data_IF_643300781259
#
_entry.id   IF_643300781259
#
_cell.length_a   1.000
_cell.length_b   1.000
_cell.length_c   1.000
_cell.angle_alpha   90.00
_cell.angle_beta   90.00
_cell.angle_gamma   90.00
#
_symmetry.space_group_name_H-M   'P 1'
#
loop_
_entity.id
_entity.type
_entity.pdbx_description
1 polymer ?
#
# COMPACT_ATOMS: atom_id res chain seq x y z
N UNK A 1 1.01 15.14 -29.28
CA UNK A 1 1.19 16.02 -28.56
C UNK A 1 2.32 15.53 -27.04
N UNK A 2 3.34 16.56 -26.78
CA UNK A 2 4.16 16.23 -25.98
C UNK A 2 3.60 16.44 -24.58
N UNK A 3 3.73 15.44 -23.50
CA UNK A 3 2.78 15.66 -22.23
C UNK A 3 3.97 15.49 -21.04
N UNK A 4 3.64 16.93 -20.61
CA UNK A 4 4.57 16.57 -19.58
C UNK A 4 4.14 15.50 -18.52
N UNK A 5 5.18 15.16 -17.53
CA UNK A 5 4.51 14.05 -16.71
C UNK A 5 4.53 13.05 -16.78
N UNK A 6 4.58 12.43 -17.83
CA UNK A 6 4.54 11.59 -18.77
C UNK A 6 5.47 10.82 -19.59
N UNK A 7 5.96 9.41 -19.67
CA UNK A 7 6.94 8.39 -20.72
C UNK A 7 6.47 8.85 -22.24
N UNK A 8 6.40 8.58 -23.00
CA UNK A 8 5.98 8.98 -24.28
C UNK A 8 7.47 8.52 -25.36
N UNK A 9 7.30 8.17 -26.63
CA UNK A 9 8.12 7.78 -27.71
C UNK A 9 7.97 8.90 -28.53
N UNK A 10 9.37 9.65 -28.73
CA UNK A 10 9.55 11.01 -29.95
C UNK A 10 10.37 10.76 -30.43
N UNK A 11 10.45 11.10 -31.95
CA UNK A 11 11.29 11.34 -33.01
C UNK A 11 12.71 12.11 -32.47
N UNK A 12 13.84 11.61 -32.92
CA UNK A 12 15.21 12.71 -32.72
C UNK A 12 15.24 13.86 -34.72
N UNK A 13 14.72 14.52 -34.21
CA UNK A 13 14.63 15.53 -35.28
C UNK A 13 15.82 16.21 -35.82
N UNK A 14 16.68 16.24 -34.95
CA UNK A 14 17.82 17.26 -34.98
C UNK A 14 18.92 17.03 -33.80
N UNK A 15 19.86 16.95 -34.32
CA UNK A 15 21.18 17.03 -33.53
C UNK A 15 21.90 18.21 -33.19
N UNK A 16 22.14 18.66 -31.84
CA UNK A 16 23.17 19.49 -31.27
C UNK A 16 24.34 19.34 -30.76
N UNK A 17 25.65 20.00 -30.07
CA UNK A 17 26.34 19.37 -29.77
C UNK A 17 26.47 19.51 -27.98
N UNK A 18 25.30 19.53 -27.91
CA UNK A 18 24.44 20.12 -26.17
C UNK A 18 23.56 18.83 -26.33
N UNK A 19 22.94 17.98 -26.90
CA UNK A 19 21.74 17.25 -27.15
C UNK A 19 21.37 17.04 -28.35
N UNK A 20 20.32 16.14 -28.21
CA UNK A 20 19.32 16.32 -29.36
C UNK A 20 17.67 16.76 -28.87
N UNK A 21 17.07 17.02 -29.97
CA UNK A 21 15.79 17.35 -30.08
C UNK A 21 14.81 16.44 -30.37
N UNK A 22 13.82 15.79 -29.72
CA UNK A 22 12.97 15.06 -29.62
C UNK A 22 11.38 15.78 -30.37
N UNK A 23 10.69 15.23 -30.53
CA UNK A 23 9.40 15.45 -31.19
C UNK A 23 8.61 14.77 -32.28
N UNK A 24 7.63 15.34 -32.36
CA UNK A 24 6.64 14.26 -33.94
C UNK A 24 6.64 15.78 -34.77
N UNK A 25 6.55 14.40 -36.16
CA UNK A 25 7.59 15.32 -37.11
C UNK A 25 6.43 15.91 -37.63
N UNK A 26 5.22 16.48 -37.57
CA UNK A 26 4.09 17.24 -37.64
C UNK A 26 4.12 17.83 -37.27
N UNK A 27 4.83 18.39 -35.80
CA UNK A 27 5.05 19.64 -35.17
C UNK A 27 6.60 20.00 -34.59
N UNK A 28 7.39 20.14 -35.24
CA UNK A 28 8.68 19.89 -35.39
C UNK A 28 8.96 21.20 -34.38
N UNK A 29 8.47 22.52 -33.90
CA UNK A 29 8.67 23.61 -33.49
C UNK A 29 8.29 22.83 -32.37
N UNK A 30 7.65 21.99 -31.71
CA UNK A 30 7.17 21.84 -30.53
C UNK A 30 8.13 20.87 -29.81
N UNK A 31 9.63 20.86 -30.21
CA UNK A 31 10.55 19.94 -29.93
C UNK A 31 10.91 20.19 -28.48
N UNK A 32 11.84 19.07 -27.86
CA UNK A 32 11.81 19.00 -27.06
C UNK A 32 13.21 18.31 -26.73
N UNK A 33 14.18 19.07 -25.75
CA UNK A 33 16.11 18.68 -25.77
C UNK A 33 15.83 17.33 -24.94
N UNK A 34 16.56 16.50 -25.18
CA UNK A 34 16.93 15.72 -24.55
C UNK A 34 19.18 15.99 -24.43
N UNK A 35 19.36 16.16 -23.37
CA UNK A 35 20.61 16.25 -22.93
C UNK A 35 21.39 15.14 -23.57
N UNK A 36 22.89 15.68 -24.40
CA UNK A 36 23.65 14.91 -24.25
C UNK A 36 24.02 13.69 -23.98
N UNK A 37 24.49 13.69 -22.27
CA UNK A 37 24.96 13.04 -21.56
C UNK A 37 23.66 11.40 -21.10
N UNK A 38 22.55 12.36 -21.82
CA UNK A 38 21.28 10.85 -22.02
C UNK A 38 21.16 10.73 -22.95
N UNK A 39 21.92 10.81 -24.22
CA UNK A 39 21.27 10.52 -25.67
C UNK A 39 22.59 9.56 -25.50
N UNK A 40 21.37 7.70 -26.16
CA UNK A 40 21.99 6.30 -26.29
C UNK A 40 23.32 6.72 -27.43
N UNK A 41 23.88 6.04 -26.89
CA UNK A 41 25.16 5.51 -28.08
C UNK A 41 24.82 5.42 -29.16
N UNK A 42 25.12 6.09 -30.44
CA UNK A 42 24.75 5.51 -31.42
C UNK A 42 23.32 6.34 -32.45
N UNK A 43 22.27 7.18 -31.32
CA UNK A 43 21.37 7.88 -31.33
C UNK A 43 21.57 8.33 -32.90
N UNK A 44 20.73 8.23 -34.00
CA UNK A 44 20.64 9.56 -35.06
C UNK A 44 19.54 10.00 -35.51
N UNK A 45 19.53 10.85 -36.14
CA UNK A 45 18.05 11.55 -36.86
C UNK A 45 17.35 10.74 -37.42
N UNK A 46 15.97 10.76 -37.05
CA UNK A 46 15.31 9.42 -37.52
C UNK A 46 14.85 8.46 -36.16
N UNK A 47 15.72 8.48 -35.61
CA UNK A 47 15.68 7.07 -34.54
C UNK A 47 14.34 7.79 -33.61
N UNK A 48 13.16 6.40 -32.72
CA UNK A 48 12.78 6.98 -31.79
C UNK A 48 13.50 6.68 -30.64
N UNK A 49 13.00 7.39 -29.70
CA UNK A 49 13.31 7.21 -28.33
C UNK A 49 12.11 6.98 -27.19
N UNK A 50 12.27 6.41 -26.09
CA UNK A 50 11.12 6.75 -25.14
C UNK A 50 11.66 7.73 -23.87
N UNK A 51 11.15 8.44 -23.49
CA UNK A 51 11.68 10.01 -22.64
C UNK A 51 10.41 10.12 -21.51
N UNK A 52 11.19 10.64 -20.41
CA UNK A 52 10.19 10.80 -19.75
C UNK A 52 10.16 12.67 -19.90
N UNK A 53 9.40 13.26 -19.73
CA UNK A 53 9.14 14.95 -20.02
C UNK A 53 8.71 15.62 -18.93
N UNK A 54 9.75 16.40 -18.24
CA UNK A 54 9.57 17.23 -17.02
C UNK A 54 10.14 18.74 -17.43
N UNK A 55 10.21 19.29 -16.31
CA UNK A 55 10.65 20.58 -16.33
C UNK A 55 12.26 20.97 -15.58
N UNK A 56 13.53 21.60 -16.22
CA UNK A 56 14.72 21.81 -15.88
C UNK A 56 14.00 23.14 -14.38
N UNK A 57 15.75 23.60 -13.99
CA UNK A 57 15.68 24.71 -13.39
C UNK A 57 15.70 25.85 -13.50
N UNK A 58 15.60 26.00 -14.89
CA UNK A 58 14.94 27.32 -15.47
C UNK A 58 13.40 27.25 -15.97
N UNK A 59 12.59 26.31 -15.91
CA UNK A 59 11.56 25.85 -15.96
C UNK A 59 11.48 25.58 -17.75
N UNK A 60 11.86 25.05 -18.28
CA UNK A 60 11.92 24.75 -19.44
C UNK A 60 11.78 23.30 -20.15
N UNK A 61 11.02 22.60 -21.16
CA UNK A 61 10.74 21.37 -21.11
C UNK A 61 11.61 21.00 -21.93
N UNK A 62 11.75 19.38 -20.47
CA UNK A 62 12.94 19.00 -21.24
C UNK A 62 12.66 17.30 -21.17
N UNK A 63 13.49 16.79 -21.63
CA UNK A 63 13.71 14.71 -22.16
C UNK A 63 14.86 14.74 -21.60
N UNK A 64 14.16 13.32 -20.68
CA UNK A 64 15.17 12.42 -20.35
C UNK A 64 14.50 10.72 -20.33
N UNK A 65 16.28 10.13 -20.77
CA UNK A 65 15.73 8.44 -20.97
C UNK A 65 15.87 7.60 -19.59
N UNK A 66 16.16 8.78 -18.28
CA UNK A 66 16.26 7.99 -17.26
C UNK A 66 14.25 7.86 -16.87
N UNK A 67 14.45 6.57 -16.45
CA UNK A 67 13.34 5.98 -15.49
C UNK A 67 12.79 6.62 -14.59
N UNK A 68 11.42 7.49 -14.30
CA UNK A 68 11.23 7.99 -13.02
C UNK A 68 10.58 6.71 -12.53
N UNK A 69 10.60 7.09 -11.26
CA UNK A 69 9.14 5.47 -10.27
C UNK A 69 8.38 6.09 -10.55
N UNK A 70 7.31 7.15 -10.82
CA UNK A 70 6.21 7.28 -11.23
C UNK A 70 5.99 8.08 -12.45
N UNK A 71 4.71 8.20 -12.93
CA UNK A 71 4.26 9.19 -14.22
C UNK A 71 2.61 9.99 -13.40
N UNK A 72 2.86 11.28 -13.81
CA UNK A 72 1.72 11.86 -13.79
C UNK A 72 -0.01 10.94 -13.68
N UNK A 73 -0.53 11.54 -12.52
CA UNK A 73 -1.47 10.30 -12.21
C UNK A 73 -1.24 9.33 -11.62
N UNK A 74 0.04 8.69 -11.03
CA UNK A 74 0.44 7.54 -10.65
C UNK A 74 0.54 7.69 -9.39
N UNK A 75 0.71 6.80 -8.44
CA UNK A 75 1.06 6.91 -7.11
C UNK A 75 2.27 5.84 -6.68
N UNK A 76 3.24 6.18 -5.94
CA UNK A 76 4.37 5.27 -5.52
C UNK A 76 4.65 5.31 -4.17
N UNK A 77 5.67 4.96 -3.72
CA UNK A 77 6.10 4.74 -2.16
C UNK A 77 7.27 5.73 -2.82
N UNK A 78 7.84 6.58 -2.30
CA UNK A 78 8.91 7.74 -2.50
C UNK A 78 9.70 7.90 -1.18
N UNK A 79 11.20 8.08 -1.21
CA UNK A 79 11.75 8.31 -0.37
C UNK A 79 12.17 9.87 -0.22
N UNK A 80 11.92 10.07 1.54
CA UNK A 80 12.44 11.78 1.69
C UNK A 80 13.80 11.94 1.18
N UNK A 81 14.45 12.78 0.75
CA UNK A 81 15.74 13.51 0.19
C UNK A 81 16.19 13.80 1.22
N UNK A 82 15.13 15.38 1.71
CA UNK A 82 15.57 16.18 2.02
C UNK A 82 14.33 17.42 2.30
N UNK A 83 14.36 18.26 3.98
CA UNK A 83 12.97 18.61 4.55
C UNK A 83 13.59 19.98 4.23
N UNK A 84 13.26 20.69 3.30
CA UNK A 84 13.24 22.34 3.42
C UNK A 84 11.86 23.37 4.17
N UNK A 85 12.33 24.37 4.06
CA UNK A 85 11.36 25.75 4.59
C UNK A 85 9.88 25.48 3.85
N UNK A 86 10.09 24.83 2.15
CA UNK A 86 9.04 24.74 1.30
C UNK A 86 8.33 23.50 1.33
N UNK A 87 8.69 22.44 1.87
CA UNK A 87 8.03 21.05 1.87
C UNK A 87 9.10 19.78 1.83
N UNK A 88 9.11 19.01 1.74
CA UNK A 88 9.52 17.85 1.23
C UNK A 88 10.41 17.59 -0.28
N UNK A 89 11.70 16.90 -0.47
CA UNK A 89 12.17 16.68 -1.63
C UNK A 89 12.16 14.81 -1.59
N UNK A 90 11.35 14.79 -2.72
CA UNK A 90 10.73 12.99 -2.87
C UNK A 90 11.65 12.50 -4.05
N UNK A 91 12.63 11.34 -3.67
CA UNK A 91 13.72 10.96 -4.59
C UNK A 91 12.28 10.33 -5.78
N UNK A 92 11.98 10.74 -6.95
CA UNK A 92 11.41 10.32 -8.10
C UNK A 92 12.36 9.53 -9.01
N UNK A 93 13.47 8.85 -8.63
CA UNK A 93 14.50 7.92 -9.69
C UNK A 93 15.43 9.51 -10.80
N UNK A 94 14.95 10.69 -10.68
CA UNK A 94 15.63 11.59 -11.77
C UNK A 94 16.31 11.88 -10.99
N UNK A 95 17.61 12.97 -11.52
CA UNK A 95 18.47 14.39 -11.88
C UNK A 95 17.90 15.28 -10.18
N UNK A 96 16.04 15.40 -10.30
CA UNK A 96 15.81 16.38 -9.77
C UNK A 96 15.10 15.47 -8.56
N UNK A 97 15.16 15.97 -7.92
CA UNK A 97 14.08 15.68 -6.54
C UNK A 97 12.40 16.47 -6.74
N UNK A 98 11.57 15.26 -7.13
CA UNK A 98 9.94 15.46 -6.40
C UNK A 98 9.56 16.90 -5.59
N UNK A 99 9.18 18.16 -5.58
CA UNK A 99 8.22 18.96 -4.24
C UNK A 99 6.89 18.30 -3.81
N UNK A 100 7.24 17.75 -2.54
CA UNK A 100 5.93 17.62 -1.70
C UNK A 100 5.74 19.04 -0.61
N UNK A 101 4.91 20.00 -1.47
CA UNK A 101 4.52 21.12 -0.47
C UNK A 101 3.74 20.76 0.73
N UNK A 102 4.04 21.50 1.88
CA UNK A 102 3.72 21.63 3.30
C UNK A 102 1.81 21.29 2.94
N UNK A 103 1.48 21.79 2.07
CA UNK A 103 0.09 21.92 1.95
C UNK A 103 -0.87 20.66 1.52
N UNK A 104 0.39 19.53 1.04
CA UNK A 104 -0.39 18.71 0.19
C UNK A 104 0.43 17.41 1.41
N UNK A 105 0.60 17.77 2.35
CA UNK A 105 1.20 16.48 3.45
C UNK A 105 0.02 16.55 4.33
N UNK A 106 -0.05 14.66 4.42
CA UNK A 106 -1.10 14.47 5.35
C UNK A 106 -0.74 14.15 6.76
N UNK A 107 0.47 13.87 6.54
CA UNK A 107 1.80 13.41 8.24
C UNK A 107 3.00 14.34 8.29
N UNK A 108 3.57 14.45 9.24
CA UNK A 108 4.69 14.25 9.67
C UNK A 108 5.71 13.76 8.92
N UNK A 109 6.63 14.11 8.50
CA UNK A 109 7.75 13.56 7.38
C UNK A 109 9.01 13.66 8.16
N UNK A 110 10.23 12.50 8.09
CA UNK A 110 11.35 12.55 8.15
C UNK A 110 12.28 12.63 6.87
N UNK A 111 13.56 13.19 7.59
CA UNK A 111 14.49 12.84 6.28
C UNK A 111 14.71 11.26 5.99
N UNK A 112 14.71 10.48 5.05
CA UNK A 112 15.12 9.10 4.96
C UNK A 112 13.96 8.34 4.93
N UNK A 113 13.01 8.61 5.45
CA UNK A 113 11.59 7.92 5.74
C UNK A 113 11.06 7.90 4.12
N UNK A 114 10.30 7.06 3.76
CA UNK A 114 9.33 6.87 2.69
C UNK A 114 8.04 7.14 2.72
N UNK A 115 7.17 7.62 2.07
CA UNK A 115 6.11 8.15 1.87
C UNK A 115 5.14 7.78 0.80
N UNK A 116 3.63 7.59 0.83
CA UNK A 116 3.19 6.97 -0.84
C UNK A 116 2.74 8.53 -0.92
N UNK A 117 3.02 8.79 -2.23
CA UNK A 117 2.87 9.94 -2.93
C UNK A 117 2.24 10.00 -4.09
N UNK A 118 1.48 10.85 -4.92
CA UNK A 118 1.19 10.61 -6.19
C UNK A 118 1.68 12.28 -6.92
N UNK A 119 2.48 12.17 -8.12
CA UNK A 119 2.98 13.12 -8.63
C UNK A 119 1.55 13.69 -9.59
N UNK A 120 1.94 14.83 -9.50
CA UNK A 120 0.37 15.79 -10.23
C UNK A 120 1.11 16.97 -10.77
N UNK A 121 0.33 17.54 -11.75
CA UNK A 121 1.31 18.46 -12.62
C UNK A 121 0.06 19.94 -11.49
N UNK A 122 1.12 21.05 -11.12
CA UNK A 122 0.40 22.28 -10.39
C UNK A 122 0.09 23.26 -11.30
N UNK A 123 -0.93 24.35 -11.11
CA UNK A 123 -1.34 25.37 -12.20
C UNK A 123 -0.62 26.23 -12.24
N UNK A 124 1.06 26.26 -12.29
CA UNK A 124 2.62 26.71 -12.85
C UNK A 124 2.72 25.69 -13.74
N UNK A 125 2.04 24.65 -14.31
CA UNK A 125 2.36 23.57 -15.43
C UNK A 125 4.19 23.30 -14.27
N UNK A 126 4.31 22.95 -13.21
CA UNK A 126 5.09 22.11 -12.48
C UNK A 126 4.73 20.59 -12.16
N UNK A 127 5.77 19.94 -11.64
CA UNK A 127 5.89 18.31 -11.23
C UNK A 127 5.86 18.77 -9.54
N UNK A 128 4.94 18.11 -9.04
CA UNK A 128 4.91 18.25 -7.64
C UNK A 128 4.20 16.92 -7.00
N UNK A 129 4.03 16.43 -5.86
CA UNK A 129 3.98 15.67 -4.94
C UNK A 129 2.59 15.64 -4.47
N UNK A 130 1.81 14.75 -4.29
CA UNK A 130 1.01 14.86 -3.15
C UNK A 130 0.41 13.56 -2.08
N UNK A 131 0.42 13.60 -0.93
CA UNK A 131 0.33 12.60 0.25
C UNK A 131 -1.57 12.03 0.14
N UNK A 132 -1.68 13.44 -0.41
CA UNK A 132 -3.81 13.08 -0.71
C UNK A 132 -4.11 12.15 -2.27
N UNK A 133 -3.25 11.00 -2.02
CA UNK A 133 -3.38 9.74 -3.14
C UNK A 133 -4.97 9.37 -3.79
N UNK A 134 -5.84 9.50 -2.71
CA UNK A 134 -7.17 9.33 -3.03
C UNK A 134 -8.05 9.30 -4.40
N UNK A 135 -7.55 10.48 -5.11
CA UNK A 135 -8.17 10.94 -6.56
C UNK A 135 -7.32 10.23 -7.44
N UNK A 136 -5.83 9.19 -6.79
CA UNK A 136 -5.04 8.80 -8.09
C UNK A 136 -4.76 7.61 -8.04
N UNK A 137 -5.96 6.64 -6.98
CA UNK A 137 -6.26 5.63 -6.95
C UNK A 137 -7.39 5.05 -7.48
N UNK A 138 -7.12 3.34 -8.02
CA UNK A 138 -8.21 3.13 -8.92
C UNK A 138 -9.08 1.72 -8.20
N UNK A 139 -10.04 1.48 -9.39
CA UNK A 139 -10.78 0.35 -8.77
C UNK A 139 -9.98 -0.78 -8.97
N UNK A 140 -10.11 -1.59 -8.10
CA UNK A 140 -9.56 -3.05 -8.10
C UNK A 140 -10.19 -3.95 -9.02
N UNK A 141 -9.11 -4.30 -10.04
CA UNK A 141 -9.77 -5.23 -10.72
C UNK A 141 -9.28 -6.95 -10.57
N UNK A 142 -9.93 -8.39 -10.50
CA UNK A 142 -9.33 -9.39 -10.59
C UNK A 142 -9.12 -9.76 -9.39
N UNK A 143 -9.47 -9.08 -8.22
CA UNK A 143 -9.48 -9.42 -6.90
C UNK A 143 -10.53 -10.09 -6.51
N UNK A 144 -10.59 -10.69 -5.42
CA UNK A 144 -11.29 -12.31 -4.93
C UNK A 144 -11.64 -12.20 -3.01
N UNK A 145 -12.50 -11.89 -2.33
CA UNK A 145 -13.00 -12.35 -1.43
C UNK A 145 -11.72 -13.50 -0.89
N UNK A 146 -11.43 -13.59 0.41
CA UNK A 146 -10.25 -14.18 1.21
C UNK A 146 -8.69 -13.75 0.20
N UNK A 147 -8.64 -13.29 -0.75
CA UNK A 147 -7.31 -12.75 -0.90
C UNK A 147 -6.59 -11.84 -0.33
N UNK A 148 -4.97 -11.83 0.09
CA UNK A 148 -4.11 -11.92 0.75
C UNK A 148 -3.60 -10.39 0.07
N UNK A 149 -3.43 -9.11 0.92
CA UNK A 149 -2.83 -7.96 -0.01
C UNK A 149 -2.14 -7.58 1.30
N UNK A 150 -1.22 -6.40 0.46
CA UNK A 150 -0.68 -5.42 0.83
C UNK A 150 -0.97 -3.87 0.38
N UNK A 151 -0.77 -3.21 1.42
CA UNK A 151 -0.97 -1.48 0.81
C UNK A 151 -0.54 -0.55 2.33
N UNK A 152 -0.20 0.61 1.86
CA UNK A 152 -0.03 1.54 2.89
C UNK A 152 -1.50 2.62 3.22
N UNK A 153 -1.53 2.88 4.65
CA UNK A 153 -2.45 3.37 5.44
C UNK A 153 -2.38 4.89 4.67
N UNK A 154 -3.48 5.44 4.03
CA UNK A 154 -2.90 7.18 3.92
C UNK A 154 -4.52 7.65 4.26
N UNK A 155 -5.14 7.37 5.07
CA UNK A 155 -6.05 8.61 5.86
C UNK A 155 -6.92 7.38 7.00
N UNK A 156 -6.73 7.95 7.73
CA UNK A 156 -7.66 7.66 8.75
C UNK A 156 -9.26 8.25 9.19
N UNK A 157 -9.95 7.63 9.43
CA UNK A 157 -11.44 8.09 9.51
C UNK A 157 -12.42 7.55 10.79
N UNK A 158 -12.73 8.48 11.72
CA UNK A 158 -13.05 7.94 12.82
C UNK A 158 -14.62 7.33 12.77
N UNK A 159 -14.96 7.24 11.69
CA UNK A 159 -16.36 7.15 11.64
C UNK A 159 -16.49 5.93 10.28
N UNK A 160 -16.00 5.73 9.40
CA UNK A 160 -15.60 4.90 8.26
C UNK A 160 -14.86 3.73 8.87
N UNK A 161 -13.29 4.19 9.16
CA UNK A 161 -12.29 3.28 9.34
C UNK A 161 -10.60 4.06 8.92
N UNK A 162 -10.13 3.00 8.50
CA UNK A 162 -8.64 2.77 8.01
C UNK A 162 -8.68 3.06 6.63
N UNK A 163 -8.11 3.93 5.45
CA UNK A 163 -7.98 3.79 4.31
C UNK A 163 -6.70 3.35 3.74
N UNK A 164 -6.39 2.39 3.25
CA UNK A 164 -5.65 1.77 2.60
C UNK A 164 -5.32 1.53 1.27
N UNK A 165 -4.06 2.51 0.21
CA UNK A 165 -3.79 2.14 -0.83
C UNK A 165 -3.56 0.68 -1.14
N UNK A 166 -3.91 -0.48 -1.43
CA UNK A 166 -3.60 -1.84 -1.85
C UNK A 166 -3.00 -1.57 -2.78
N UNK A 167 -2.00 -2.68 -2.87
CA UNK A 167 -0.80 -2.12 -3.69
C UNK A 167 0.04 -0.79 -4.63
N UNK A 168 -0.42 0.06 -3.33
CA UNK A 168 -0.22 1.45 -3.80
C UNK A 168 -0.84 1.12 -4.90
N UNK A 169 -1.70 1.32 -5.37
CA UNK A 169 -2.18 1.49 -6.70
C UNK A 169 -4.32 1.20 -6.44
N UNK A 170 -4.70 0.69 -5.61
CA UNK A 170 -6.15 0.07 -5.44
C UNK A 170 -6.48 0.67 -4.05
N UNK A 171 -8.31 1.25 -4.02
CA UNK A 171 -8.60 1.73 -3.12
C UNK A 171 -9.31 0.32 -2.03
N UNK A 172 -8.51 0.74 -1.02
CA UNK A 172 -8.93 -0.45 0.35
C UNK A 172 -9.28 0.42 1.44
N UNK A 173 -10.53 -0.60 2.31
CA UNK A 173 -10.87 0.20 3.29
C UNK A 173 -10.75 -0.88 4.62
N UNK A 174 -10.34 -0.80 5.57
CA UNK A 174 -10.58 -1.50 6.97
C UNK A 174 -11.58 -0.79 7.79
N UNK A 175 -12.53 -1.67 7.81
CA UNK A 175 -14.14 -0.64 8.23
C UNK A 175 -13.56 -0.45 9.82
N UNK A 176 -14.31 0.52 10.61
CA UNK A 176 -14.16 1.11 12.03
C UNK A 176 -13.98 -0.60 12.75
N UNK A 177 -15.38 -0.93 12.10
CA UNK A 177 -15.76 -2.19 13.19
C UNK A 177 -14.41 -3.59 13.29
N UNK A 178 -13.57 -3.23 12.58
CA UNK A 178 -12.53 -4.41 12.35
C UNK A 178 -10.91 -3.74 12.39
N UNK A 179 -11.16 -2.23 12.68
CA UNK A 179 -10.48 -1.65 13.44
C UNK A 179 -9.90 -2.04 14.95
N UNK A 180 -8.65 -2.90 15.25
CA UNK A 180 -8.40 -3.00 16.72
C UNK A 180 -7.01 -2.33 17.02
N UNK A 181 -6.35 -1.73 16.41
CA UNK A 181 -5.50 -1.10 16.79
C UNK A 181 -5.51 0.83 16.76
N UNK A 182 -4.96 1.54 16.74
CA UNK A 182 -4.57 2.42 15.87
C UNK A 182 -3.36 2.44 15.16
N UNK A 183 -3.81 2.89 13.79
CA UNK A 183 -2.59 2.75 12.10
C UNK A 183 -2.28 4.22 12.41
N UNK A 184 -0.67 3.93 11.65
CA UNK A 184 -0.35 5.22 11.47
C UNK A 184 -0.56 5.46 9.81
N UNK A 185 -0.49 7.17 9.55
CA UNK A 185 -0.14 7.38 7.95
C UNK A 185 0.89 6.45 7.67
N UNK A 186 0.93 6.54 6.42
CA UNK A 186 2.43 5.75 5.85
C UNK A 186 2.56 4.14 6.32
N UNK A 187 1.59 3.88 7.57
CA UNK A 187 2.25 2.60 7.79
C UNK A 187 2.08 1.08 6.73
N UNK A 188 2.66 0.75 6.29
CA UNK A 188 2.48 -0.82 5.46
C UNK A 188 1.50 -1.98 6.39
N UNK A 189 0.49 -2.29 5.67
CA UNK A 189 -0.51 -3.13 6.49
C UNK A 189 -0.77 -4.76 5.78
N UNK A 190 -0.78 -5.54 6.18
CA UNK A 190 -0.97 -6.83 5.90
C UNK A 190 -2.27 -6.97 5.79
N UNK A 191 -3.55 -7.19 4.83
CA UNK A 191 -4.85 -7.85 5.03
C UNK A 191 -5.26 -8.70 4.33
N UNK A 192 -6.40 -9.31 4.83
CA UNK A 192 -7.58 -9.82 3.37
C UNK A 192 -9.17 -9.03 2.71
N UNK A 193 -8.77 -9.28 1.39
CA UNK A 193 -9.66 -8.75 1.22
C UNK A 193 -11.38 -9.88 1.57
N UNK A 194 -12.36 -8.64 2.72
CA UNK A 194 -13.59 -9.39 3.16
C UNK A 194 -14.59 -9.41 1.94
N UNK A 195 -14.74 -7.99 1.15
CA UNK A 195 -15.35 -8.17 0.24
C UNK A 195 -15.05 -7.49 -1.04
N UNK A 196 -15.25 -7.37 -2.40
CA UNK A 196 -15.27 -6.46 -3.47
C UNK A 196 -16.50 -5.46 -3.40
N UNK A 197 -16.55 -4.68 -3.30
CA UNK A 197 -17.97 -3.65 -3.58
C UNK A 197 -18.22 -3.81 -4.81
N UNK A 198 -19.72 -3.16 -5.26
CA UNK A 198 -20.18 -3.50 -6.19
C UNK A 198 -19.58 -2.25 -7.39
N UNK A 199 -19.14 -1.29 -6.74
CA UNK A 199 -18.09 0.31 -6.73
C UNK A 199 -16.42 -0.32 -7.28
N UNK A 200 -16.14 -1.35 -7.47
CA UNK A 200 -14.57 -1.90 -7.35
C UNK A 200 -13.78 -1.55 -6.19
N UNK A 201 -14.63 -1.24 -5.04
CA UNK A 201 -13.24 -1.09 -4.09
C UNK A 201 -13.39 -2.33 -2.92
N UNK A 202 -12.21 -2.13 -2.10
CA UNK A 202 -12.27 -3.60 -1.09
C UNK A 202 -12.40 -2.91 0.06
N UNK A 203 -13.18 -3.88 0.97
CA UNK A 203 -13.47 -3.78 2.52
C UNK A 203 -12.29 -4.80 3.21
N UNK A 204 -11.35 -5.00 4.18
CA UNK A 204 -9.97 -5.72 4.31
C UNK A 204 -10.42 -5.78 5.18
N UNK A 205 -9.85 -6.44 6.31
CA UNK A 205 -9.29 -6.90 7.90
C UNK A 205 -7.43 -7.37 7.92
N UNK A 206 -7.46 -6.55 8.77
CA UNK A 206 -6.00 -7.34 9.62
C UNK A 206 -6.13 -7.94 10.82
N UNK A 207 -7.54 -8.31 11.16
CA UNK A 207 -7.55 -9.62 12.03
C UNK A 207 -7.45 -10.34 11.40
N UNK A 208 -6.09 -11.26 11.72
CA UNK A 208 -5.49 -12.64 11.13
C UNK A 208 -6.98 -13.65 12.23
N UNK A 209 -7.63 -14.53 10.94
CA UNK A 209 -8.88 -14.71 10.95
C UNK A 209 -9.27 -15.33 12.56
N UNK A 210 -10.35 -15.26 12.97
CA UNK A 210 -10.10 -15.48 14.64
C UNK A 210 -10.35 -16.87 14.78
N UNK A 211 -10.36 -17.67 13.65
CA UNK A 211 -10.02 -18.98 13.17
C UNK A 211 -8.75 -19.74 13.72
N UNK A 212 -7.31 -18.95 13.37
CA UNK A 212 -6.43 -18.88 14.02
C UNK A 212 -5.95 -18.87 15.48
N UNK A 213 -6.85 -17.63 15.69
CA UNK A 213 -6.85 -17.51 17.48
C UNK A 213 -7.30 -18.84 17.81
N UNK A 214 -8.35 -19.27 16.97
CA UNK A 214 -9.64 -20.57 17.77
C UNK A 214 -8.74 -21.59 17.50
N UNK A 215 -7.98 -21.96 16.42
CA UNK A 215 -7.07 -22.52 16.24
C UNK A 215 -6.48 -23.00 17.27
N UNK A 216 -5.50 -21.86 17.42
CA UNK A 216 -4.83 -21.81 19.06
C UNK A 216 -4.77 -22.16 19.96
N UNK A 217 -5.96 -21.24 20.07
CA UNK A 217 -6.80 -21.30 21.38
C UNK A 217 -6.77 -23.06 21.93
N UNK A 218 -7.43 -23.60 20.90
CA UNK A 218 -8.19 -25.59 20.58
C UNK A 218 -6.87 -26.24 20.68
N UNK A 219 -5.81 -25.76 20.08
CA UNK A 219 -4.47 -26.53 19.99
C UNK A 219 -3.84 -26.45 21.44
N UNK A 220 -4.50 -25.75 21.91
CA UNK A 220 -3.48 -25.66 23.53
C UNK A 220 -4.60 -26.02 24.35
N UNK A 221 -5.98 -26.21 24.06
CA UNK A 221 -7.00 -26.65 24.87
C UNK A 221 -6.44 -28.35 24.76
N UNK A 222 -6.15 -29.03 23.14
CA UNK A 222 -6.26 -29.91 23.23
C UNK A 222 -4.66 -30.90 23.88
N UNK A 223 -3.81 -29.94 23.89
CA UNK A 223 -2.33 -30.00 24.91
C UNK A 223 -2.46 -30.39 25.95
N UNK A 224 -3.07 -29.20 26.65
CA UNK A 224 -3.82 -29.71 28.17
C UNK A 224 -4.37 -30.81 28.10
N UNK A 225 -5.34 -31.08 27.97
CA UNK A 225 -6.08 -32.73 27.69
C UNK A 225 -5.20 -33.70 27.89
N UNK A 226 -4.32 -33.54 26.83
CA UNK A 226 -3.29 -34.54 27.03
C UNK A 226 -2.09 -34.77 27.87
N UNK A 227 -1.83 -33.61 28.75
CA UNK A 227 -0.95 -33.41 29.74
C UNK A 227 -2.15 -34.24 31.02
N UNK A 228 -3.29 -34.05 31.34
CA UNK A 228 -4.29 -34.98 31.66
C UNK A 228 -4.85 -36.28 31.47
N UNK A 229 -4.03 -36.68 30.77
CA UNK A 229 -4.67 -37.91 30.09
C UNK A 229 -5.99 -38.04 29.33
N UNK A 230 -6.29 -37.48 28.64
CA UNK A 230 -7.16 -36.70 28.22
C UNK A 230 -8.46 -36.44 28.65
N UNK A 231 -8.36 -36.15 29.83
CA UNK A 231 -10.03 -35.70 30.84
C UNK A 231 -9.07 -34.58 31.29
N UNK A 232 -10.09 -33.53 30.98
CA UNK A 232 -10.45 -32.39 32.28
C UNK A 232 -11.35 -32.47 33.46
N UNK A 233 -10.72 -32.14 34.48
CA UNK A 233 -11.98 -32.34 35.62
C UNK A 233 -12.89 -31.43 35.76
N UNK A 234 -13.40 -30.18 34.45
CA UNK A 234 -14.66 -29.52 34.65
C UNK A 234 -14.92 -29.52 33.19
N UNK A 235 -16.16 -28.98 33.73
CA UNK A 235 -16.58 -28.20 31.76
C UNK A 235 -16.94 -27.17 31.84
N UNK A 236 -17.48 -26.61 30.15
CA UNK A 236 -17.70 -25.59 29.88
C UNK A 236 -17.98 -24.39 30.68
N UNK A 237 -18.65 -24.69 31.80
CA UNK A 237 -19.23 -24.21 32.85
C UNK A 237 -17.99 -23.20 34.06
N UNK A 238 -17.03 -24.30 34.13
CA UNK A 238 -15.44 -23.90 34.83
C UNK A 238 -15.96 -21.89 35.37
N UNK A 239 -15.33 -21.60 36.11
CA UNK A 239 -14.73 -20.50 36.41
C UNK A 239 -13.95 -19.93 36.03
N UNK A 240 -14.18 -18.60 35.46
CA UNK A 240 -13.05 -17.71 34.69
C UNK A 240 -11.93 -17.67 35.52
N UNK A 241 -11.67 -18.23 36.60
CA UNK A 241 -10.26 -18.09 37.42
C UNK A 241 -9.74 -19.38 37.69
N UNK A 242 -10.55 -20.51 36.92
CA UNK A 242 -10.11 -21.68 36.80
C UNK A 242 -9.35 -21.51 35.05
N UNK A 243 -10.33 -21.20 34.40
CA UNK A 243 -9.97 -21.12 33.25
C UNK A 243 -8.70 -20.37 32.74
N UNK A 244 -8.68 -19.11 33.08
CA UNK A 244 -7.52 -18.77 33.14
C UNK A 244 -6.30 -19.30 34.18
N UNK A 245 -6.10 -20.02 34.92
CA UNK A 245 -4.83 -20.61 35.41
C UNK A 245 -4.93 -22.22 35.03
N UNK A 246 -5.50 -22.53 34.48
CA UNK A 246 -5.36 -23.68 33.27
C UNK A 246 -4.80 -23.76 31.56
N UNK A 247 -5.31 -22.59 31.48
CA UNK A 247 -5.93 -21.97 29.78
C UNK A 247 -4.63 -21.08 29.36
N UNK A 248 -4.58 -20.01 30.69
CA UNK A 248 -3.91 -18.46 30.44
C UNK A 248 -5.41 -17.53 29.36
N UNK A 249 -6.87 -18.24 29.45
CA UNK A 249 -7.61 -17.63 28.18
C UNK A 249 -9.04 -17.44 29.30
N UNK A 250 -9.43 -16.48 28.52
CA UNK A 250 -10.65 -15.68 28.43
C UNK A 250 -11.61 -16.30 28.78
N UNK A 251 -12.84 -17.00 29.67
CA UNK A 251 -14.17 -17.54 29.89
C UNK A 251 -14.41 -17.30 28.44
N UNK A 252 -14.62 -16.55 27.47
CA UNK A 252 -15.44 -16.38 26.72
C UNK A 252 -14.21 -17.53 25.63
N UNK A 253 -13.10 -16.97 25.51
CA UNK A 253 -11.79 -17.72 24.54
C UNK A 253 -12.26 -18.81 24.71
N UNK A 254 -12.29 -19.22 25.75
CA UNK A 254 -12.36 -20.80 26.04
C UNK A 254 -13.75 -21.48 25.54
N UNK A 255 -14.63 -20.83 25.82
CA UNK A 255 -15.90 -21.01 25.42
C UNK A 255 -16.17 -22.01 23.71
N UNK A 256 -15.37 -20.41 23.25
CA UNK A 256 -15.15 -20.71 21.86
C UNK A 256 -14.74 -21.87 21.25
N UNK A 257 -13.12 -21.81 21.72
CA UNK A 257 -12.59 -23.01 21.43
C UNK A 257 -13.13 -24.34 21.67
N UNK A 258 -13.68 -24.71 23.07
CA UNK A 258 -14.43 -25.90 23.22
C UNK A 258 -15.42 -26.02 22.17
N UNK A 259 -16.34 -25.18 21.98
CA UNK A 259 -17.30 -25.02 20.95
C UNK A 259 -16.65 -25.64 19.62
N UNK A 260 -15.72 -25.13 19.18
CA UNK A 260 -14.69 -25.35 17.86
C UNK A 260 -14.65 -26.78 17.77
N UNK A 261 -13.94 -27.38 19.01
CA UNK A 261 -13.25 -28.95 18.94
C UNK A 261 -14.49 -29.73 19.28
N UNK A 262 -15.71 -29.90 19.81
CA UNK A 262 -16.69 -30.25 19.91
C UNK A 262 -17.70 -30.50 19.06
N UNK A 263 -17.46 -29.08 17.86
CA UNK A 263 -18.05 -29.60 16.26
C UNK A 263 -16.93 -30.45 15.28
N UNK A 264 -15.62 -30.17 15.29
CA UNK A 264 -15.01 -31.31 15.04
C UNK A 264 -14.75 -32.65 15.50
N UNK A 265 -15.31 -32.80 16.29
CA UNK A 265 -15.36 -34.14 16.98
C UNK A 265 -14.16 -34.84 17.90
N UNK A 266 -13.48 -34.24 18.09
CA UNK A 266 -11.74 -33.77 18.87
C UNK A 266 -12.19 -34.38 20.47
N UNK A 267 -13.15 -33.92 21.06
CA UNK A 267 -13.69 -33.60 22.36
C UNK A 267 -15.12 -34.10 22.58
N UNK A 268 -15.50 -34.36 23.71
CA UNK A 268 -16.53 -35.22 24.42
C UNK A 268 -16.74 -33.85 26.12
N UNK A 269 -18.33 -33.19 25.78
CA UNK A 269 -18.61 -32.42 27.53
C UNK A 269 -19.77 -33.37 28.03
N UNK A 270 -19.11 -33.85 29.01
CA UNK A 270 -19.93 -34.03 29.83
C UNK A 270 -20.38 -33.52 31.03
N UNK A 271 -21.31 -33.75 32.01
CA UNK A 271 -21.92 -32.64 33.00
C UNK A 271 -20.93 -32.32 33.63
N UNK A 272 -19.50 -33.13 34.08
CA UNK A 272 -18.37 -32.62 34.69
C UNK A 272 -17.68 -32.64 34.36
N UNK A 273 -17.51 -33.03 33.10
CA UNK A 273 -15.79 -33.28 32.41
C UNK A 273 -15.64 -32.96 31.21
N UNK A 274 -14.48 -32.03 30.07
CA UNK A 274 -14.02 -32.37 28.99
C UNK A 274 -13.02 -33.82 28.70
N UNK A 275 -13.36 -34.82 27.85
CA UNK A 275 -13.09 -35.65 27.55
C UNK A 275 -12.19 -35.73 26.00
N UNK A 276 -11.14 -36.38 26.06
CA UNK A 276 -10.64 -36.17 24.37
C UNK A 276 -11.27 -37.02 24.03
N UNK A 277 -11.64 -37.27 22.47
CA UNK A 277 -12.09 -38.76 21.70
C UNK A 277 -10.87 -39.49 20.81
#
# INVERSE_FOLDING_TARGET
MIELGKRQELEVLREKEFGVYLGEKERPEASVLLPRKQVPEGTKIGDRLTVFIYKDSEDRLIATTAVPKLEAGEVALLKVKEITKIGAFLDMGLEKDLLLPFKEQTGKLREGEECLAALYIDKSSRLAATMKVYPYLKTADGYKKEDKVKGHVYENNERFGVFVAVDDQYYGMIPVREVFRNFRIGELVEARVTKVRPDGKLDLSCREKAYLQMDEDAAMILKVLDEFDGVLPFNDKASPEVIKREFNLSKNAFKRAVGHLLKEGKIEITETSIIRK
#
